data_IF_237900516029
#
_entry.id   IF_237900516029
#
_cell.length_a   1.000
_cell.length_b   1.000
_cell.length_c   1.000
_cell.angle_alpha   90.00
_cell.angle_beta   90.00
_cell.angle_gamma   90.00
#
_symmetry.space_group_name_H-M   'P 1'
#
loop_
_entity.id
_entity.type
_entity.pdbx_description
1 polymer ?
#
# COMPACT_ATOMS: atom_id res chain seq x y z
N UNK A 1 -6.46 -44.01 -3.30
CA UNK A 1 -6.12 -43.24 -1.59
C UNK A 1 -5.43 -44.28 -1.18
N UNK A 2 -5.72 -45.99 -1.01
CA UNK A 2 -4.39 -47.08 -0.84
C UNK A 2 -3.08 -47.05 -1.24
N UNK A 3 -3.09 -46.52 -2.44
CA UNK A 3 -2.02 -46.34 -3.12
C UNK A 3 -1.01 -45.06 -2.47
N UNK A 4 -1.55 -44.00 -2.03
CA UNK A 4 -1.15 -42.56 -1.36
C UNK A 4 -0.30 -43.65 -0.01
N UNK A 5 -1.38 -43.75 0.83
CA UNK A 5 -0.88 -44.22 2.13
C UNK A 5 0.29 -45.51 2.08
N UNK A 6 0.36 -46.29 1.25
CA UNK A 6 1.31 -47.27 1.11
C UNK A 6 2.79 -46.80 0.50
N UNK A 7 2.75 -45.56 -0.11
CA UNK A 7 4.10 -44.96 -0.84
C UNK A 7 4.10 -44.24 0.43
N UNK A 8 3.16 -43.69 1.33
CA UNK A 8 3.76 -42.56 2.52
C UNK A 8 4.86 -43.27 3.65
N UNK A 9 3.74 -44.57 3.85
CA UNK A 9 4.47 -45.33 4.74
C UNK A 9 5.64 -45.92 4.10
N UNK A 10 6.27 -46.42 2.68
CA UNK A 10 7.08 -47.07 2.89
C UNK A 10 8.28 -45.64 2.78
N UNK A 11 8.33 -44.51 2.62
CA UNK A 11 9.02 -43.82 2.40
C UNK A 11 9.30 -43.19 4.39
N UNK A 12 8.13 -43.75 4.68
CA UNK A 12 8.55 -43.07 6.47
C UNK A 12 9.40 -44.17 6.60
N UNK A 13 9.34 -45.29 6.99
CA UNK A 13 10.00 -46.38 7.08
C UNK A 13 11.51 -46.54 6.47
N UNK A 14 11.82 -46.03 5.42
CA UNK A 14 13.39 -45.87 4.65
C UNK A 14 13.69 -44.37 5.92
N UNK A 15 13.20 -43.80 5.85
CA UNK A 15 13.46 -42.61 6.92
C UNK A 15 14.07 -43.12 8.27
N UNK A 16 13.67 -43.88 8.94
CA UNK A 16 13.71 -44.60 10.11
C UNK A 16 15.14 -45.06 10.14
N UNK A 17 15.23 -45.91 8.88
CA UNK A 17 17.04 -45.81 9.13
C UNK A 17 18.02 -44.88 9.19
N UNK A 18 17.87 -43.67 9.29
CA UNK A 18 18.68 -42.64 9.34
C UNK A 18 18.70 -42.39 10.90
N UNK A 19 19.76 -42.44 11.46
CA UNK A 19 20.59 -42.27 13.03
C UNK A 19 19.76 -40.77 13.28
N UNK A 20 19.17 -40.66 14.34
CA UNK A 20 19.04 -39.15 14.75
C UNK A 20 20.21 -37.94 14.97
N UNK A 21 20.16 -37.41 14.56
CA UNK A 21 21.22 -36.20 14.23
C UNK A 21 22.28 -36.68 12.86
N UNK A 22 22.07 -37.37 11.97
CA UNK A 22 22.43 -37.49 11.15
C UNK A 22 21.34 -37.01 9.60
N UNK A 23 22.46 -35.80 8.87
CA UNK A 23 21.71 -35.38 7.66
C UNK A 23 20.92 -36.76 6.93
N UNK A 24 19.42 -36.46 7.00
CA UNK A 24 18.56 -36.73 5.09
C UNK A 24 18.95 -36.59 4.54
N UNK A 25 19.30 -37.80 3.28
CA UNK A 25 19.97 -37.60 2.22
C UNK A 25 18.60 -37.00 1.46
N UNK A 26 17.97 -35.80 1.80
CA UNK A 26 16.59 -35.06 0.84
C UNK A 26 16.80 -33.91 0.77
N UNK A 27 16.96 -33.14 -0.79
CA UNK A 27 17.00 -31.62 -0.18
C UNK A 27 16.11 -31.17 0.33
N UNK A 28 16.15 -30.36 1.28
CA UNK A 28 15.38 -29.98 1.89
C UNK A 28 14.07 -28.89 1.30
N UNK A 29 13.85 -28.76 -0.09
CA UNK A 29 12.79 -27.98 -0.49
C UNK A 29 12.44 -29.54 -0.85
N UNK A 30 12.35 -30.21 -1.46
CA UNK A 30 11.77 -31.81 -1.32
C UNK A 30 11.32 -32.42 0.26
N UNK A 31 12.10 -32.30 0.86
CA UNK A 31 11.82 -32.75 2.60
C UNK A 31 10.37 -31.83 3.09
N UNK A 32 10.24 -30.47 2.67
CA UNK A 32 9.18 -29.39 3.12
C UNK A 32 7.93 -29.99 1.70
N UNK A 33 8.35 -30.58 1.00
CA UNK A 33 6.90 -31.07 0.24
C UNK A 33 6.23 -31.98 0.93
N UNK A 34 7.49 -33.08 1.15
CA UNK A 34 6.64 -34.41 1.58
C UNK A 34 6.15 -34.35 3.11
N UNK A 35 6.73 -33.51 3.74
CA UNK A 35 5.66 -33.25 4.94
C UNK A 35 4.42 -32.52 4.85
N UNK A 36 4.19 -32.03 3.74
CA UNK A 36 3.05 -30.87 3.49
C UNK A 36 1.60 -32.17 2.72
N UNK A 37 2.71 -33.39 2.34
CA UNK A 37 1.52 -33.95 1.73
C UNK A 37 0.53 -34.81 2.40
N UNK A 38 1.59 -35.33 3.61
CA UNK A 38 -0.20 -36.09 4.63
C UNK A 38 -0.84 -35.18 5.08
N UNK A 39 -0.94 -33.76 5.23
CA UNK A 39 -1.87 -32.63 5.74
C UNK A 39 -2.64 -32.70 4.51
N UNK A 40 -1.87 -32.64 3.10
CA UNK A 40 -2.81 -32.22 1.97
C UNK A 40 -3.88 -33.32 1.75
N UNK A 41 -3.59 -35.00 2.15
CA UNK A 41 -4.39 -36.17 2.29
C UNK A 41 -4.99 -35.88 2.81
N UNK A 42 -5.26 -35.91 4.15
CA UNK A 42 -6.01 -35.96 5.55
C UNK A 42 -7.14 -34.47 4.95
N UNK A 43 -6.99 -33.54 4.28
CA UNK A 43 -7.63 -32.63 4.37
C UNK A 43 -8.68 -32.84 2.98
N UNK A 44 -8.20 -33.57 1.95
CA UNK A 44 -8.67 -34.45 0.67
C UNK A 44 -9.62 -35.58 1.49
N UNK A 45 -9.22 -36.41 2.11
CA UNK A 45 -9.86 -37.61 3.05
C UNK A 45 -11.02 -37.03 3.65
N UNK A 46 -11.39 -35.90 4.40
CA UNK A 46 -11.81 -35.67 5.40
C UNK A 46 -13.11 -34.82 4.45
N UNK A 47 -12.59 -34.02 3.11
CA UNK A 47 -14.05 -33.59 2.42
C UNK A 47 -14.36 -34.34 1.80
N UNK A 48 -13.68 -35.44 1.42
CA UNK A 48 -14.30 -36.53 0.47
C UNK A 48 -15.08 -37.36 1.35
N UNK A 49 -14.90 -37.55 2.07
CA UNK A 49 -15.61 -38.82 3.56
C UNK A 49 -17.28 -37.99 4.00
N UNK A 50 -17.29 -36.24 4.30
CA UNK A 50 -17.77 -35.96 4.92
C UNK A 50 -18.90 -35.24 3.88
N UNK A 51 -18.76 -35.12 2.32
CA UNK A 51 -19.02 -34.56 1.08
C UNK A 51 -19.06 -33.22 1.29
N UNK A 52 -17.94 -32.59 2.19
CA UNK A 52 -18.27 -30.81 2.57
C UNK A 52 -17.18 -30.48 1.20
N UNK A 53 -17.26 -29.28 0.94
CA UNK A 53 -16.37 -28.31 0.18
C UNK A 53 -15.42 -27.16 0.86
N UNK A 54 -15.83 -27.13 1.98
CA UNK A 54 -15.04 -26.04 3.10
C UNK A 54 -14.38 -26.84 3.73
N UNK A 55 -12.90 -26.60 3.81
CA UNK A 55 -11.59 -27.05 4.74
C UNK A 55 -11.20 -25.38 5.00
N UNK A 56 -11.44 -25.37 6.33
CA UNK A 56 -10.15 -24.40 7.00
C UNK A 56 -8.67 -24.75 7.12
N UNK A 57 -7.91 -23.55 6.46
CA UNK A 57 -6.32 -23.71 6.11
C UNK A 57 -6.44 -24.78 4.75
N UNK A 58 -7.16 -24.63 4.39
CA UNK A 58 -6.97 -25.46 2.82
C UNK A 58 -5.77 -25.68 2.16
N UNK A 59 -4.68 -26.39 1.77
CA UNK A 59 -3.84 -26.72 1.14
C UNK A 59 -4.24 -26.46 -0.19
N UNK A 60 -3.51 -25.59 -1.38
CA UNK A 60 -3.79 -25.62 -2.12
C UNK A 60 -2.97 -25.96 -3.44
N UNK A 61 -1.36 -25.59 -2.53
CA UNK A 61 -0.01 -25.78 -3.20
C UNK A 61 0.41 -26.39 -2.25
N UNK A 62 1.17 -27.38 -2.90
CA UNK A 62 2.57 -28.48 -2.21
C UNK A 62 3.64 -27.45 -1.79
N UNK A 63 3.86 -26.84 -2.78
CA UNK A 63 5.34 -25.53 -3.24
C UNK A 63 4.82 -24.21 -2.09
N UNK A 64 3.97 -23.73 -1.99
CA UNK A 64 4.04 -22.57 -1.49
C UNK A 64 2.18 -23.21 -0.60
N UNK A 65 2.49 -24.29 0.76
CA UNK A 65 1.54 -24.42 1.82
C UNK A 65 0.58 -23.46 2.49
N UNK A 66 1.16 -22.35 2.76
CA UNK A 66 0.91 -20.92 3.41
C UNK A 66 -0.01 -19.99 2.38
N UNK A 67 -0.08 -20.50 1.24
CA UNK A 67 -1.16 -19.64 0.17
C UNK A 67 -2.77 -20.06 0.61
N UNK A 68 -3.59 -19.01 1.27
CA UNK A 68 -5.12 -19.75 1.01
C UNK A 68 -5.80 -19.26 -0.23
N UNK A 69 -6.85 -20.09 -0.51
CA UNK A 69 -7.78 -19.46 -1.20
C UNK A 69 -8.75 -18.09 -0.67
N UNK A 70 -8.60 -17.19 -1.71
CA UNK A 70 -9.43 -15.93 -1.05
C UNK A 70 -10.41 -15.51 -1.32
N UNK A 71 -12.10 -16.26 -1.17
CA UNK A 71 -13.23 -16.06 -1.78
C UNK A 71 -13.36 -14.27 -2.63
N UNK A 72 -13.63 -14.21 -3.59
CA UNK A 72 -13.75 -12.82 -4.14
C UNK A 72 -15.37 -12.66 -4.83
N UNK A 73 -16.38 -11.56 -4.37
CA UNK A 73 -17.42 -11.07 -4.59
C UNK A 73 -17.77 -10.99 -6.56
N UNK A 74 -16.33 -11.38 -7.11
CA UNK A 74 -16.53 -10.61 -8.67
C UNK A 74 -16.57 -11.08 -9.54
N UNK A 75 -17.51 -11.26 -10.51
CA UNK A 75 -18.06 -12.33 -11.48
C UNK A 75 -17.00 -12.74 -12.82
N UNK A 76 -16.61 -14.27 -12.75
CA UNK A 76 -15.90 -15.13 -13.33
C UNK A 76 -14.41 -15.27 -12.52
N UNK A 77 -14.24 -15.00 -11.71
CA UNK A 77 -13.66 -15.59 -10.56
C UNK A 77 -13.83 -15.10 -9.18
N UNK A 78 -14.41 -16.41 -8.42
CA UNK A 78 -14.63 -16.60 -7.51
C UNK A 78 -13.88 -16.88 -6.15
N UNK A 79 -12.35 -16.85 -6.44
CA UNK A 79 -11.58 -17.64 -6.03
C UNK A 79 -10.07 -16.78 -6.58
N UNK A 80 -9.27 -15.25 -5.54
CA UNK A 80 -8.09 -15.17 -5.72
C UNK A 80 -6.97 -15.95 -5.00
N UNK A 81 -5.71 -16.37 -5.32
CA UNK A 81 -4.34 -16.73 -4.51
C UNK A 81 -3.30 -15.45 -4.45
N UNK A 82 -3.07 -15.29 -3.36
CA UNK A 82 -1.72 -14.37 -2.76
C UNK A 82 -1.71 -13.50 -2.06
N UNK A 83 -0.83 -12.82 -1.46
CA UNK A 83 -0.78 -11.80 -0.12
C UNK A 83 -1.48 -10.92 -0.39
N UNK A 84 -2.46 -11.21 0.70
CA UNK A 84 -3.33 -9.95 0.87
C UNK A 84 -2.25 -8.51 1.66
N UNK A 85 -2.52 -7.43 1.31
CA UNK A 85 -2.19 -5.79 1.70
C UNK A 85 -2.87 -4.89 2.21
N UNK A 86 -2.29 -4.43 3.37
CA UNK A 86 -2.99 -3.39 3.88
C UNK A 86 -2.14 -2.01 3.99
N UNK A 87 -2.56 -1.29 3.34
CA UNK A 87 -1.42 -0.55 3.27
C UNK A 87 -2.57 1.06 3.19
N UNK A 88 -1.80 1.78 4.15
CA UNK A 88 -2.18 3.18 4.61
C UNK A 88 -0.77 4.45 3.73
N UNK A 89 -1.95 5.42 3.18
CA UNK A 89 -0.79 6.96 2.55
C UNK A 89 -0.70 7.90 3.15
N UNK A 90 -0.03 8.37 3.44
CA UNK A 90 -0.29 9.71 4.05
C UNK A 90 -0.27 10.97 3.05
N UNK A 91 -0.93 11.94 4.10
CA UNK A 91 -1.21 13.18 3.05
C UNK A 91 0.23 13.70 2.04
N UNK A 92 1.42 13.19 2.20
CA UNK A 92 2.84 13.78 1.90
C UNK A 92 2.92 12.34 0.30
N UNK A 93 1.91 11.54 0.52
CA UNK A 93 2.12 10.41 -0.58
C UNK A 93 2.78 9.26 -0.37
N UNK A 94 3.48 9.29 0.95
CA UNK A 94 4.22 8.32 1.25
C UNK A 94 3.51 6.94 1.27
N UNK A 95 3.79 5.83 0.98
CA UNK A 95 2.56 4.82 1.14
C UNK A 95 3.45 3.65 2.45
N UNK A 96 2.76 2.62 3.05
CA UNK A 96 2.91 2.02 4.19
C UNK A 96 2.25 1.10 4.32
N UNK A 97 3.24 -0.25 4.23
CA UNK A 97 2.61 -1.78 4.64
C UNK A 97 2.11 -1.78 5.63
N UNK A 98 1.56 -2.00 6.36
CA UNK A 98 0.35 -2.05 7.31
C UNK A 98 0.64 -3.87 7.88
N UNK A 99 0.00 -4.19 7.09
CA UNK A 99 -0.49 -6.03 6.99
C UNK A 99 -0.34 -6.56 5.83
N UNK A 100 0.54 -7.46 6.54
CA UNK A 100 0.76 -8.75 4.56
C UNK A 100 0.60 -9.94 5.34
N UNK A 101 -0.11 -10.31 4.79
CA UNK A 101 -0.64 -12.38 5.17
C UNK A 101 -1.18 -12.94 4.13
N UNK A 102 -1.22 -14.07 4.35
CA UNK A 102 -2.08 -14.67 3.37
C UNK A 102 -3.33 -15.66 3.75
N UNK A 103 -3.92 -15.13 4.87
CA UNK A 103 -5.18 -15.81 5.34
C UNK A 103 -6.12 -14.95 5.07
N UNK A 104 -7.44 -15.74 4.69
CA UNK A 104 -8.96 -15.59 4.27
C UNK A 104 -9.34 -13.72 5.53
N UNK A 105 -8.65 -13.64 6.38
CA UNK A 105 -8.88 -12.67 7.08
C UNK A 105 -10.18 -11.72 6.56
N UNK A 106 -10.67 -10.70 7.16
CA UNK A 106 -11.49 -9.97 7.18
C UNK A 106 -10.61 -8.54 7.29
N UNK A 107 -10.10 -7.95 6.39
CA UNK A 107 -9.32 -6.58 6.41
C UNK A 107 -10.11 -5.39 7.78
N UNK A 108 -11.49 -5.47 7.80
CA UNK A 108 -12.04 -4.24 8.10
C UNK A 108 -11.02 -4.51 10.04
N UNK A 109 -10.67 -4.94 10.52
CA UNK A 109 -10.52 -5.43 11.94
C UNK A 109 -8.89 -4.72 11.77
N UNK A 110 -8.44 -4.36 10.63
CA UNK A 110 -6.86 -4.01 11.07
C UNK A 110 -7.39 -2.56 11.11
N UNK A 111 -8.21 -1.62 11.05
CA UNK A 111 -8.15 -0.15 10.79
C UNK A 111 -7.02 0.59 12.14
N UNK A 112 -7.64 -0.17 14.07
CA UNK A 112 -7.05 0.66 14.96
C UNK A 112 -5.90 0.14 14.58
N UNK A 113 -4.61 -0.97 14.51
CA UNK A 113 -3.45 -0.87 14.54
C UNK A 113 -2.88 -0.54 13.34
N UNK A 114 -3.29 0.07 12.23
CA UNK A 114 -3.18 1.05 11.86
C UNK A 114 -2.75 2.64 12.42
N UNK A 115 -3.95 3.00 13.03
CA UNK A 115 -4.10 4.14 13.33
C UNK A 115 -3.17 4.01 14.26
N UNK A 116 -2.61 3.55 15.13
CA UNK A 116 -1.77 3.48 16.33
C UNK A 116 -0.16 3.32 16.20
N UNK A 117 -0.19 2.47 14.67
CA UNK A 117 0.83 2.18 14.05
C UNK A 117 1.01 3.89 13.29
N UNK A 118 0.38 4.45 12.82
CA UNK A 118 0.85 5.91 12.41
C UNK A 118 0.73 6.81 13.93
N UNK A 119 0.17 6.96 14.86
CA UNK A 119 0.44 7.42 15.81
C UNK A 119 2.04 7.63 16.62
N UNK A 120 1.94 6.40 16.30
CA UNK A 120 3.50 5.27 16.99
C UNK A 120 4.60 6.42 16.21
N UNK A 121 4.26 6.42 14.53
CA UNK A 121 5.69 7.23 13.47
C UNK A 121 5.48 8.40 13.26
N UNK A 122 4.13 8.97 13.97
CA UNK A 122 4.36 10.11 13.61
C UNK A 122 3.88 11.41 14.65
N UNK A 123 3.47 10.84 15.86
CA UNK A 123 3.92 11.68 17.21
C UNK A 123 1.88 11.85 17.52
N UNK A 124 1.44 12.19 16.33
CA UNK A 124 -0.06 12.47 16.66
C UNK A 124 -0.99 11.42 16.02
N UNK A 125 -2.33 11.36 16.23
CA UNK A 125 -3.62 11.13 15.59
C UNK A 125 -3.78 11.75 13.83
N UNK A 126 -4.42 10.95 13.44
CA UNK A 126 -4.41 11.52 11.66
C UNK A 126 -5.66 12.64 12.22
N UNK A 127 -5.84 14.21 11.69
CA UNK A 127 -7.83 14.50 12.21
C UNK A 127 -8.46 13.67 11.10
N UNK A 128 -8.29 13.12 9.92
CA UNK A 128 -9.35 12.05 8.94
C UNK A 128 -8.72 11.13 8.75
N UNK A 129 -9.62 9.57 8.80
CA UNK A 129 -9.40 8.47 8.20
C UNK A 129 -9.87 8.32 6.91
N UNK A 130 -9.31 8.40 5.91
CA UNK A 130 -10.32 7.94 4.36
C UNK A 130 -9.52 6.12 4.28
N UNK A 131 -11.16 5.34 4.01
CA UNK A 131 -11.06 3.90 3.73
C UNK A 131 -12.02 3.67 3.23
N UNK A 132 -11.85 2.00 2.83
CA UNK A 132 -12.49 1.68 1.76
C UNK A 132 -14.32 1.28 3.43
N UNK A 133 -15.06 1.57 2.17
CA UNK A 133 -16.41 0.92 3.02
C UNK A 133 -16.28 -0.26 4.13
N UNK A 134 -15.65 -1.47 3.93
CA UNK A 134 -15.03 -2.22 5.16
C UNK A 134 -14.45 -2.14 6.07
N UNK A 135 -13.87 -0.91 6.03
CA UNK A 135 -13.40 -0.17 7.31
C UNK A 135 -14.35 0.28 8.01
N UNK A 136 -15.44 1.07 7.55
CA UNK A 136 -16.32 1.23 8.21
C UNK A 136 -17.29 0.95 9.21
N UNK A 137 -16.86 -0.34 10.31
CA UNK A 137 -17.31 -1.02 11.45
C UNK A 137 -17.90 -0.16 12.44
N UNK A 138 -18.62 -0.52 13.01
CA UNK A 138 -19.45 -0.23 14.21
C UNK A 138 -18.18 0.26 15.52
N UNK A 139 -17.46 -0.67 15.91
CA UNK A 139 -16.32 -0.99 16.07
C UNK A 139 -15.03 0.10 15.79
N UNK A 140 -14.79 0.23 15.08
CA UNK A 140 -13.94 1.08 14.14
C UNK A 140 -14.34 2.37 14.27
N UNK A 141 -15.68 2.97 14.22
CA UNK A 141 -16.15 4.22 14.13
C UNK A 141 -16.23 4.53 15.95
N UNK A 142 -16.28 3.82 16.56
CA UNK A 142 -16.48 4.10 18.00
C UNK A 142 -15.02 4.59 18.28
N UNK A 143 -13.85 3.72 17.98
CA UNK A 143 -12.44 3.69 18.00
C UNK A 143 -11.99 4.81 17.79
N UNK A 144 -12.90 5.06 16.23
CA UNK A 144 -11.94 6.59 15.60
C UNK A 144 -12.73 7.66 16.71
N UNK A 145 -14.36 7.61 17.25
CA UNK A 145 -14.83 8.98 17.63
C UNK A 145 -14.24 8.98 19.29
N UNK A 146 -13.87 7.97 20.23
CA UNK A 146 -13.47 8.18 21.32
C UNK A 146 -11.34 8.67 21.04
N UNK A 147 -10.69 8.70 19.93
CA UNK A 147 -9.82 9.25 19.73
C UNK A 147 -10.06 10.63 19.14
N UNK A 148 -10.79 11.09 19.00
CA UNK A 148 -11.14 12.46 18.02
C UNK A 148 -10.84 12.03 16.87
N UNK A 149 -10.81 11.14 15.57
CA UNK A 149 -10.61 11.15 14.26
C UNK A 149 -12.00 10.65 13.84
N UNK A 150 -11.95 12.23 12.58
CA UNK A 150 -12.89 11.90 11.77
C UNK A 150 -12.80 10.36 10.88
N UNK A 151 -13.73 9.73 10.47
CA UNK A 151 -14.29 8.47 9.36
C UNK A 151 -15.23 9.04 8.42
N UNK A 152 -14.25 9.52 6.88
CA UNK A 152 -14.37 9.85 5.68
C UNK A 152 -15.07 8.66 5.01
N UNK A 153 -16.17 8.25 5.20
CA UNK A 153 -17.48 7.67 4.87
C UNK A 153 -18.34 7.53 5.12
N UNK A 154 -19.19 6.91 4.19
CA UNK A 154 -20.67 6.60 4.25
C UNK A 154 -21.03 6.73 5.77
N UNK A 155 -22.15 7.53 6.07
CA UNK A 155 -22.81 6.79 7.81
C UNK A 155 -23.48 5.71 7.79
N UNK A 156 -23.52 4.83 9.09
CA UNK A 156 -24.10 4.35 8.78
C UNK A 156 -26.06 4.22 9.14
N UNK A 157 -26.29 3.16 8.46
CA UNK A 157 -27.99 3.05 8.72
C UNK A 157 -28.38 3.48 7.29
N UNK A 158 -29.57 3.84 7.54
CA UNK A 158 -30.99 4.21 6.59
C UNK A 158 -30.47 5.84 6.38
N UNK A 159 -30.24 6.44 5.31
CA UNK A 159 -29.99 7.43 4.42
C UNK A 159 -31.15 8.73 5.38
N UNK A 160 -30.77 10.07 5.82
CA UNK A 160 -31.82 10.54 6.10
C UNK A 160 -32.87 11.02 5.35
N UNK A 161 -34.00 11.29 5.67
CA UNK A 161 -35.11 11.72 4.06
C UNK A 161 -34.92 13.26 4.24
N UNK A 162 -35.10 13.63 3.11
CA UNK A 162 -35.24 15.40 2.81
C UNK A 162 -36.20 15.99 3.24
N UNK A 163 -35.81 16.86 4.13
CA UNK A 163 -36.77 17.29 4.85
C UNK A 163 -36.40 18.82 4.20
N UNK A 164 -37.39 20.04 4.48
CA UNK A 164 -37.06 21.48 4.07
C UNK A 164 -36.21 21.85 4.65
N UNK A 165 -36.18 21.86 6.47
CA UNK A 165 -35.29 21.88 7.32
C UNK A 165 -33.54 21.11 7.22
N UNK A 166 -33.69 20.03 6.65
CA UNK A 166 -32.35 19.27 6.85
C UNK A 166 -31.36 19.49 5.11
N UNK A 167 -32.34 19.71 4.19
CA UNK A 167 -31.62 20.04 3.01
C UNK A 167 -30.43 20.85 2.66
N UNK A 168 -30.11 21.62 3.29
CA UNK A 168 -28.87 22.60 3.21
C UNK A 168 -27.67 21.78 4.35
N UNK A 169 -28.50 21.34 5.20
CA UNK A 169 -27.37 20.71 6.24
C UNK A 169 -26.84 19.61 5.49
N UNK A 170 -27.55 18.58 4.78
CA UNK A 170 -27.20 17.47 4.24
C UNK A 170 -26.45 17.40 2.55
N UNK A 171 -26.74 18.84 1.99
CA UNK A 171 -26.18 19.15 0.77
C UNK A 171 -24.99 19.51 1.20
N UNK A 172 -24.30 20.54 2.37
CA UNK A 172 -23.18 21.14 3.16
C UNK A 172 -22.38 19.38 3.49
N UNK A 173 -22.85 18.22 4.43
CA UNK A 173 -22.30 16.99 4.40
C UNK A 173 -21.79 16.15 2.89
N UNK A 174 -22.67 16.52 1.98
CA UNK A 174 -22.52 16.44 0.62
C UNK A 174 -21.18 16.40 -0.26
N UNK A 175 -21.45 17.54 0.09
CA UNK A 175 -20.34 18.86 -0.40
C UNK A 175 -18.57 18.64 0.30
N UNK A 176 -18.84 18.53 1.43
CA UNK A 176 -17.37 18.10 2.03
C UNK A 176 -17.10 16.29 1.75
N UNK A 177 -17.73 15.66 1.46
CA UNK A 177 -17.49 13.92 1.16
C UNK A 177 -17.25 13.87 0.17
N UNK A 178 -17.48 15.02 -0.83
CA UNK A 178 -16.70 14.86 -2.42
C UNK A 178 -14.96 15.28 -1.93
N UNK A 179 -14.50 15.85 -2.02
CA UNK A 179 -12.78 15.90 -1.61
C UNK A 179 -12.39 15.16 -1.27
N UNK A 180 -12.81 14.34 0.18
CA UNK A 180 -12.61 13.22 0.56
C UNK A 180 -12.75 12.09 0.19
N UNK A 181 -13.58 11.81 -0.91
CA UNK A 181 -13.76 10.57 -2.00
C UNK A 181 -12.44 10.81 -2.51
N UNK A 182 -12.29 12.20 -3.08
CA UNK A 182 -10.79 12.53 -4.33
C UNK A 182 -9.80 12.28 -3.34
N UNK A 183 -9.83 11.96 -2.21
CA UNK A 183 -8.43 11.82 -1.14
C UNK A 183 -8.31 10.91 -1.43
N UNK A 184 -8.91 9.77 -2.02
CA UNK A 184 -8.93 8.01 -1.89
C UNK A 184 -8.31 8.01 -3.37
N UNK A 185 -8.24 8.85 -4.13
CA UNK A 185 -8.04 8.01 -5.66
C UNK A 185 -6.84 7.99 -5.87
N UNK A 186 -5.33 8.61 -4.78
CA UNK A 186 -3.88 8.30 -4.68
C UNK A 186 -3.86 6.90 -4.47
N UNK A 187 -4.31 6.98 -3.75
CA UNK A 187 -4.44 5.46 -2.94
C UNK A 187 -4.50 4.50 -4.09
N UNK A 188 -5.69 4.21 -4.74
CA UNK A 188 -5.88 3.40 -6.06
C UNK A 188 -4.38 3.80 -6.96
N UNK A 189 -4.56 5.05 -6.91
CA UNK A 189 -3.31 5.67 -8.18
C UNK A 189 -1.60 4.71 -7.52
N UNK A 190 -1.77 4.39 -6.18
CA UNK A 190 -0.60 3.79 -5.29
C UNK A 190 -0.53 2.75 -5.89
N UNK A 191 -1.31 1.68 -5.24
CA UNK A 191 -1.41 0.37 -6.40
C UNK A 191 -1.85 0.33 -7.84
N UNK A 192 -2.24 0.71 -8.71
CA UNK A 192 -2.02 0.94 -10.24
C UNK A 192 -0.59 1.02 -10.22
N UNK A 193 0.24 2.36 -10.02
CA UNK A 193 1.90 2.04 -9.91
C UNK A 193 2.40 1.33 -9.64
N UNK A 194 2.13 0.43 -8.26
CA UNK A 194 2.78 -0.93 -7.77
C UNK A 194 2.39 -1.65 -9.14
N UNK A 195 1.60 -2.27 -9.31
CA UNK A 195 0.76 -3.63 -10.38
C UNK A 195 1.35 -3.24 -11.48
N UNK A 196 1.19 -2.07 -12.63
CA UNK A 196 1.82 -1.81 -13.84
C UNK A 196 3.33 -1.25 -13.47
N UNK A 197 4.01 -0.71 -13.06
CA UNK A 197 5.12 -0.19 -12.67
C UNK A 197 6.71 -0.90 -12.05
N UNK A 198 6.09 -1.69 -10.96
CA UNK A 198 6.96 -2.82 -10.50
C UNK A 198 6.32 -4.27 -10.16
N UNK A 199 5.58 -4.72 -10.84
CA UNK A 199 4.83 -5.96 -11.03
C UNK A 199 4.43 -6.67 -9.43
N UNK A 200 3.32 -5.61 -8.89
CA UNK A 200 3.10 -6.21 -7.78
C UNK A 200 2.25 -6.66 -7.71
N UNK A 201 1.52 -7.23 -8.55
CA UNK A 201 0.32 -8.52 -9.29
C UNK A 201 1.41 -9.21 -9.68
N UNK A 202 2.54 -10.15 -9.68
CA UNK A 202 3.38 -10.87 -10.24
C UNK A 202 4.61 -11.15 -9.30
N UNK A 203 4.62 -11.55 -8.26
CA UNK A 203 5.39 -11.57 -7.04
C UNK A 203 6.06 -13.20 -7.42
N UNK A 204 7.62 -13.41 -8.24
CA UNK A 204 7.81 -14.77 -8.06
C UNK A 204 8.73 -15.33 -7.10
N UNK A 205 8.85 -14.38 -6.24
CA UNK A 205 9.09 -15.56 -4.88
C UNK A 205 8.44 -16.04 -4.20
N UNK A 206 9.09 -17.49 -3.87
CA UNK A 206 8.65 -19.39 -3.55
C UNK A 206 7.94 -19.09 -1.88
N UNK A 207 8.98 -18.53 -1.05
CA UNK A 207 9.03 -18.22 0.28
C UNK A 207 8.02 -17.18 0.97
N UNK A 208 7.24 -17.22 2.05
CA UNK A 208 6.40 -16.21 2.18
C UNK A 208 7.21 -14.89 2.87
N UNK A 209 8.26 -15.26 3.38
CA UNK A 209 9.27 -14.21 3.78
C UNK A 209 9.86 -13.84 2.94
N UNK A 210 10.44 -14.31 1.79
CA UNK A 210 11.28 -13.88 0.42
C UNK A 210 9.85 -12.74 -0.30
N UNK A 211 8.52 -13.29 -0.12
CA UNK A 211 7.74 -12.59 -0.93
C UNK A 211 7.39 -11.01 -0.12
N UNK A 212 7.49 -11.18 1.57
CA UNK A 212 7.08 -10.08 2.29
C UNK A 212 8.03 -8.83 1.49
N UNK A 213 9.44 -9.26 1.95
CA UNK A 213 11.04 -8.53 1.84
C UNK A 213 10.73 -7.94 -0.01
N UNK A 214 10.32 -9.31 -0.92
CA UNK A 214 9.92 -8.17 -2.25
C UNK A 214 8.60 -7.06 -2.41
N UNK A 215 7.56 -7.58 -1.56
CA UNK A 215 6.80 -6.43 -1.34
C UNK A 215 6.68 -5.19 -0.95
N UNK A 216 7.78 -5.24 0.23
CA UNK A 216 8.13 -3.98 0.95
C UNK A 216 9.50 -3.27 0.42
N UNK A 217 10.20 -3.85 -0.59
CA UNK A 217 11.22 -3.60 -1.40
C UNK A 217 10.28 -2.37 -2.46
N UNK A 218 9.30 -2.52 -3.21
CA UNK A 218 8.22 -2.18 -4.01
C UNK A 218 7.78 -0.76 -3.28
N UNK A 219 7.54 -0.99 -2.41
CA UNK A 219 6.54 0.00 -1.33
C UNK A 219 8.37 1.12 -1.29
N UNK A 220 9.16 0.55 -0.42
CA UNK A 220 10.03 1.55 -0.33
C UNK A 220 10.45 2.10 -1.54
N UNK A 221 10.73 1.47 -2.79
CA UNK A 221 11.04 2.30 -4.06
C UNK A 221 10.38 3.50 -4.31
N UNK A 222 9.25 2.87 -4.62
CA UNK A 222 8.02 4.30 -4.54
C UNK A 222 7.85 4.79 -3.79
N UNK A 223 8.75 5.29 -2.24
CA UNK A 223 8.83 5.95 -1.38
C UNK A 223 9.92 6.62 -1.66
N UNK A 224 10.67 6.12 -2.23
CA UNK A 224 12.16 7.17 -2.30
C UNK A 224 12.18 7.62 -3.86
N UNK A 225 11.27 7.74 -4.37
CA UNK A 225 10.87 8.49 -5.84
C UNK A 225 10.16 9.51 -5.49
N UNK A 226 9.10 9.35 -4.42
CA UNK A 226 8.60 10.58 -3.56
C UNK A 226 9.70 11.64 -3.26
N UNK A 227 10.63 11.28 -2.13
CA UNK A 227 11.66 11.81 -1.59
C UNK A 227 12.65 12.52 -2.24
N UNK A 228 12.82 11.78 -3.15
CA UNK A 228 13.63 12.29 -3.92
C UNK A 228 13.55 13.29 -4.72
N UNK A 229 12.02 13.52 -5.38
CA UNK A 229 11.59 14.80 -5.49
C UNK A 229 11.11 16.05 -5.08
N UNK A 230 10.95 15.52 -3.55
CA UNK A 230 10.68 16.80 -3.00
C UNK A 230 12.20 16.99 -2.47
N UNK A 231 13.24 16.31 -2.32
CA UNK A 231 14.95 17.01 -2.09
C UNK A 231 15.08 18.01 -3.76
N UNK A 232 14.95 17.35 -4.43
CA UNK A 232 15.34 18.27 -5.72
C UNK A 232 14.71 19.55 -5.72
N UNK A 233 13.00 19.18 -5.37
CA UNK A 233 12.58 20.45 -5.42
C UNK A 233 13.16 21.28 -4.32
N UNK A 234 13.63 21.12 -2.94
CA UNK A 234 14.15 21.89 -1.47
C UNK A 234 15.54 22.68 -2.46
N UNK A 235 16.30 21.56 -3.03
CA UNK A 235 17.76 21.58 -3.04
C UNK A 235 17.64 23.31 -4.50
N UNK A 236 16.26 23.24 -5.32
CA UNK A 236 16.28 24.31 -6.70
C UNK A 236 15.43 25.14 -5.58
N UNK A 237 14.61 25.37 -4.57
CA UNK A 237 14.19 26.51 -3.87
C UNK A 237 15.35 27.48 -2.97
N UNK A 238 16.69 25.85 -2.51
CA UNK A 238 18.06 26.50 -1.92
C UNK A 238 18.44 27.66 -3.00
N UNK A 239 18.96 27.06 -4.15
CA UNK A 239 19.89 27.59 -5.30
C UNK A 239 18.93 28.61 -5.49
N UNK A 240 17.53 28.93 -5.49
CA UNK A 240 16.86 30.27 -5.91
C UNK A 240 16.99 31.18 -4.71
N UNK A 241 17.08 31.19 -3.87
CA UNK A 241 17.47 32.69 -2.67
C UNK A 241 18.52 32.40 -2.52
N UNK A 242 19.63 31.55 -2.51
CA UNK A 242 20.92 31.89 -2.46
C UNK A 242 21.39 32.90 -3.95
N UNK A 243 20.99 32.46 -5.17
CA UNK A 243 20.97 33.91 -6.17
C UNK A 243 20.36 34.76 -5.82
N UNK A 244 19.16 35.19 -5.05
CA UNK A 244 18.04 36.37 -4.75
C UNK A 244 19.11 37.31 -3.93
N UNK A 245 19.63 36.51 -2.46
CA UNK A 245 20.47 36.60 -1.65
C UNK A 245 21.83 37.65 -2.35
N UNK A 246 22.37 36.93 -3.13
CA UNK A 246 23.69 37.21 -4.00
C UNK A 246 23.55 38.46 -4.35
N UNK A 247 22.07 38.04 -5.46
CA UNK A 247 21.72 39.83 -6.52
C UNK A 247 21.59 40.87 -5.52
N UNK A 248 21.29 40.94 -4.37
CA UNK A 248 20.66 41.60 -3.57
C UNK A 248 21.58 42.67 -2.29
N UNK A 249 22.98 41.86 -2.16
CA UNK A 249 24.17 42.09 -1.54
C UNK A 249 25.27 42.56 -2.66
N UNK A 250 25.07 42.10 -3.50
CA UNK A 250 25.55 43.29 -4.92
C UNK A 250 25.56 44.44 -4.58
N UNK A 251 26.41 45.61 -4.32
CA UNK A 251 26.05 47.18 -4.04
C UNK A 251 25.69 47.47 -5.16
N UNK A 252 24.55 48.28 -5.96
CA UNK A 252 24.77 48.94 -6.98
C UNK A 252 25.60 50.25 -7.04
N UNK A 253 26.57 50.21 -7.79
CA UNK A 253 27.56 50.58 -7.79
C UNK A 253 26.82 52.45 -8.43
N UNK A 254 26.60 53.40 -7.41
CA UNK A 254 26.04 54.46 -7.76
C UNK A 254 27.13 55.51 -8.67
N UNK A 255 26.50 55.64 -10.20
CA UNK A 255 27.33 56.59 -10.60
C UNK A 255 27.69 57.74 -10.09
N UNK A 256 28.70 57.94 -9.74
CA UNK A 256 29.22 59.40 -9.08
C UNK A 256 29.32 60.04 -10.21
N UNK A 257 28.72 61.04 -10.35
CA UNK A 257 28.79 62.00 -10.99
C UNK A 257 29.64 62.99 -12.02
N UNK A 258 30.50 62.94 -12.43
CA UNK A 258 31.57 63.81 -12.75
C UNK A 258 30.85 64.45 -14.35
N UNK A 259 30.52 65.96 -13.68
CA UNK A 259 30.08 66.88 -14.70
C UNK A 259 31.39 67.31 -15.92
N UNK A 260 31.06 68.04 -16.72
CA UNK A 260 31.83 68.55 -17.70
C UNK A 260 31.61 68.39 -19.23
N UNK A 261 30.03 69.25 -20.07
CA UNK A 261 30.36 70.02 -20.69
C UNK A 261 30.60 70.66 -21.95
N UNK A 262 29.62 70.92 -23.13
CA UNK A 262 29.87 71.46 -24.55
C UNK A 262 29.47 70.55 -25.03
N UNK A 263 28.89 70.06 -26.42
CA UNK A 263 28.07 71.66 -27.10
C UNK A 263 27.04 70.37 -28.18
N UNK A 264 26.30 71.31 -28.31
CA UNK A 264 25.53 71.86 -29.88
C UNK A 264 25.54 71.14 -30.47
N UNK A 265 24.07 70.54 -31.48
CA UNK A 265 23.96 70.50 -32.41
C UNK A 265 23.37 69.18 -33.44
N UNK A 266 22.23 69.32 -34.25
CA UNK A 266 21.87 68.36 -34.86
C UNK A 266 22.44 67.79 -35.64
N UNK A 267 21.13 67.04 -36.01
CA UNK A 267 21.11 66.01 -37.63
C UNK A 267 21.14 64.77 -36.78
N UNK A 268 19.35 64.18 -37.26
CA UNK A 268 18.92 63.26 -38.80
C UNK A 268 20.32 62.13 -38.78
N UNK A 269 19.30 60.59 -38.63
CA UNK A 269 18.56 60.32 -40.02
C UNK A 269 17.96 58.87 -39.53
N UNK A 270 17.17 58.59 -40.25
CA UNK A 270 16.17 57.25 -40.21
C UNK A 270 17.15 55.82 -40.75
N UNK A 271 16.68 54.96 -40.47
CA UNK A 271 16.57 53.85 -41.37
C UNK A 271 15.85 52.51 -41.42
N UNK A 272 15.36 51.84 -41.68
CA UNK A 272 14.48 50.28 -41.62
C UNK A 272 14.88 48.86 -41.41
N UNK A 273 14.34 47.76 -41.50
CA UNK A 273 14.91 46.93 -41.84
C UNK A 273 16.05 46.31 -41.95
N UNK A 274 16.21 44.29 -41.96
CA UNK A 274 15.74 43.39 -42.23
C UNK A 274 13.89 43.08 -41.26
#
# INVERSE_FOLDING_TARGET
MVSFQLAATHIEEMLTEYPHGTPIPIPNGLLRRYWVLPHLYQQQYEMYKTNTRRCDDRIVSISQPYIRPIIRGKPGKTVEFGAKISVSLTGKGLAHVDKLHWDAQHEGHDLEAQVEAYKKRYGYYPEVVIADTLYGSRDNRSYLARNHIRFAGKPLGRPPKITPANKDELMRMKAQRRPEYRERIPIEGKFGQGKYGYRLNNIRAKRADTSVAWINSIFLVMNLLILVRVFICLRNLAAKIASWVTKKSMPREIPFARACQFSSNRNSYLAAHI
#
